data_IF_396314497089
#
_entry.id   IF_396314497089
#
_cell.length_a   1.000
_cell.length_b   1.000
_cell.length_c   1.000
_cell.angle_alpha   90.00
_cell.angle_beta   90.00
_cell.angle_gamma   90.00
#
_symmetry.space_group_name_H-M   'P 1'
#
loop_
_entity.id
_entity.type
_entity.pdbx_description
1 polymer ?
#
# COMPACT_ATOMS: atom_id res chain seq x y z
N UNK A 1 -14.17 5.59 2.03
CA UNK A 1 -13.11 4.95 2.65
C UNK A 1 -12.44 6.09 3.87
N UNK A 2 -11.80 5.53 4.60
CA UNK A 2 -11.11 5.94 5.74
C UNK A 2 -9.25 5.27 5.70
N UNK A 3 -8.43 6.37 5.36
CA UNK A 3 -7.38 5.34 5.36
C UNK A 3 -6.70 6.10 6.38
N UNK A 4 -5.60 5.11 7.03
CA UNK A 4 -4.63 4.88 8.31
C UNK A 4 -3.60 4.91 7.99
N UNK A 5 -2.31 5.61 8.12
CA UNK A 5 -0.93 5.71 7.96
C UNK A 5 -0.42 5.13 9.39
N UNK A 6 0.68 4.13 9.06
CA UNK A 6 1.07 3.93 10.99
C UNK A 6 2.86 3.97 9.52
N UNK A 7 3.92 4.40 10.49
CA UNK A 7 5.59 4.96 9.92
C UNK A 7 5.96 3.44 11.52
N UNK A 8 6.23 2.25 10.33
CA UNK A 8 7.15 1.67 11.06
C UNK A 8 8.74 1.26 10.97
N UNK A 9 9.28 0.51 11.53
CA UNK A 9 10.57 0.45 11.67
C UNK A 9 10.97 1.32 11.65
N UNK A 10 13.09 1.17 11.52
CA UNK A 10 14.01 2.52 11.69
C UNK A 10 13.75 2.94 10.79
N UNK A 11 13.21 2.61 8.77
CA UNK A 11 13.26 3.31 8.00
C UNK A 11 12.04 4.19 7.46
N UNK A 12 10.98 3.88 8.59
CA UNK A 12 9.84 4.68 8.20
C UNK A 12 8.82 4.36 7.41
N UNK A 13 8.84 2.53 7.08
CA UNK A 13 8.19 2.21 5.73
C UNK A 13 6.98 3.09 6.36
N UNK A 14 5.80 3.03 5.66
CA UNK A 14 4.37 3.57 5.80
C UNK A 14 3.75 2.33 5.05
N UNK A 15 2.91 1.61 6.42
CA UNK A 15 2.10 0.66 6.84
C UNK A 15 1.09 1.45 6.58
N UNK A 16 -0.11 1.19 5.81
CA UNK A 16 -1.54 1.74 5.43
C UNK A 16 -2.45 0.41 5.78
N UNK A 17 -3.26 1.32 6.47
CA UNK A 17 -5.03 0.74 6.93
C UNK A 17 -6.03 1.46 6.10
N UNK A 18 -6.43 1.07 5.08
CA UNK A 18 -7.50 1.58 4.56
C UNK A 18 -9.22 0.89 4.28
N UNK A 19 -10.05 1.18 5.09
CA UNK A 19 -11.34 0.72 5.46
C UNK A 19 -12.67 1.27 5.00
N UNK A 20 -13.05 0.29 4.77
CA UNK A 20 -14.46 1.08 4.04
C UNK A 20 -15.43 1.18 4.97
N UNK A 21 -15.68 2.96 5.10
CA UNK A 21 -16.59 3.55 6.31
C UNK A 21 -17.80 3.67 5.51
N UNK A 22 -18.37 3.15 5.99
CA UNK A 22 -20.10 3.08 6.04
C UNK A 22 -20.45 3.99 7.46
N UNK A 23 -19.98 5.36 7.31
CA UNK A 23 -20.99 6.35 7.95
C UNK A 23 -22.28 6.23 7.59
N UNK A 24 -23.31 5.50 8.45
CA UNK A 24 -24.42 5.71 7.95
C UNK A 24 -25.30 6.55 9.41
N UNK A 25 -25.77 7.54 9.61
CA UNK A 25 -25.99 8.41 10.82
C UNK A 25 -26.96 7.94 11.46
N UNK A 26 -28.06 6.91 10.68
CA UNK A 26 -29.80 6.03 11.04
C UNK A 26 -29.29 4.70 11.16
N UNK A 27 -28.50 3.93 11.31
CA UNK A 27 -28.37 2.44 11.75
C UNK A 27 -27.69 2.20 13.14
N UNK A 28 -28.59 1.97 13.79
CA UNK A 28 -27.87 1.14 15.18
C UNK A 28 -27.66 -0.30 15.16
N UNK A 29 -27.41 -0.90 13.72
CA UNK A 29 -26.75 -1.93 13.53
C UNK A 29 -25.08 -1.39 13.37
N UNK A 30 -24.11 -2.01 14.27
CA UNK A 30 -22.48 -1.89 13.81
C UNK A 30 -22.38 -3.32 12.76
N UNK A 31 -22.08 -2.90 12.02
CA UNK A 31 -21.88 -3.70 10.68
C UNK A 31 -20.42 -3.64 10.53
N UNK A 32 -19.40 -4.70 10.74
CA UNK A 32 -18.34 -4.88 10.96
C UNK A 32 -17.04 -3.92 9.74
N UNK A 33 -16.87 -3.32 10.11
CA UNK A 33 -15.92 -2.26 8.90
C UNK A 33 -14.58 -3.55 8.68
N UNK A 34 -14.82 -3.54 7.22
CA UNK A 34 -13.45 -4.53 6.56
C UNK A 34 -12.27 -3.40 6.35
N UNK A 35 -11.19 -4.00 6.20
CA UNK A 35 -10.21 -3.37 6.02
C UNK A 35 -9.09 -4.22 4.95
N UNK A 36 -8.37 -3.43 4.41
CA UNK A 36 -6.98 -4.04 3.84
C UNK A 36 -5.67 -3.12 4.44
N UNK A 37 -5.06 -3.93 4.91
CA UNK A 37 -3.52 -3.62 5.17
C UNK A 37 -2.52 -3.70 3.75
N UNK A 38 -1.83 -2.37 3.61
CA UNK A 38 -0.93 -2.70 2.72
C UNK A 38 0.54 -2.11 2.81
N UNK A 39 1.08 -3.72 2.61
CA UNK A 39 2.72 -3.77 3.74
C UNK A 39 3.05 -4.11 5.10
N UNK A 40 3.19 -4.50 5.23
CA UNK A 40 3.86 -4.53 7.11
C UNK A 40 5.06 -4.54 7.60
N UNK A 41 5.23 -3.21 7.96
CA UNK A 41 6.74 -2.77 8.21
C UNK A 41 7.26 -2.87 9.65
N UNK A 42 5.97 -3.73 10.59
CA UNK A 42 5.76 -3.35 12.01
C UNK A 42 7.22 -4.08 12.51
N UNK A 43 8.14 -3.70 13.29
CA UNK A 43 9.45 -4.24 13.12
C UNK A 43 9.28 -5.31 15.01
N UNK A 44 9.11 -4.38 15.81
CA UNK A 44 9.07 -5.34 17.20
C UNK A 44 7.54 -5.21 18.01
N UNK A 45 7.39 -5.92 18.91
CA UNK A 45 6.15 -5.96 19.93
C UNK A 45 5.50 -4.59 19.57
N UNK A 46 6.17 -3.49 20.16
CA UNK A 46 5.63 -2.33 20.32
C UNK A 46 4.82 -1.57 19.23
N UNK A 47 5.38 -1.69 18.47
CA UNK A 47 4.78 -1.74 16.91
C UNK A 47 3.54 -2.49 16.57
N UNK A 48 3.86 -3.57 16.89
CA UNK A 48 2.51 -4.91 16.66
C UNK A 48 1.59 -4.73 17.36
N UNK A 49 1.70 -4.32 19.16
CA UNK A 49 0.85 -3.37 19.81
C UNK A 49 -0.10 -2.36 19.44
N UNK A 50 0.91 -1.38 18.89
CA UNK A 50 -0.22 -0.16 18.54
C UNK A 50 -1.27 -0.49 17.30
N UNK A 51 -0.29 -1.52 16.25
CA UNK A 51 -1.40 -1.83 15.28
C UNK A 51 -2.77 -2.28 16.03
N UNK A 52 -2.36 -3.72 16.60
CA UNK A 52 -3.27 -3.76 17.34
C UNK A 52 -4.40 -3.44 17.68
N UNK A 53 -4.00 -2.39 18.72
CA UNK A 53 -4.99 -1.15 19.51
C UNK A 53 -5.87 -0.72 18.45
N UNK A 54 -5.52 -0.27 17.17
CA UNK A 54 -5.47 0.68 16.36
C UNK A 54 -7.00 -0.18 15.48
N UNK A 55 -6.62 -1.68 15.16
CA UNK A 55 -7.63 -2.15 14.67
C UNK A 55 -8.92 -2.90 15.77
N UNK A 56 -8.40 -2.80 16.98
CA UNK A 56 -9.22 -3.07 17.78
C UNK A 56 -10.32 -2.10 18.08
N UNK A 57 -9.90 -0.61 18.63
CA UNK A 57 -10.66 0.15 18.76
C UNK A 57 -11.76 0.89 17.29
N UNK A 58 -10.97 0.06 16.10
CA UNK A 58 -12.11 0.81 15.55
C UNK A 58 -12.77 -0.60 14.73
N UNK A 59 -12.59 -1.40 15.63
CA UNK A 59 -13.34 -2.69 15.51
C UNK A 59 -13.39 -2.97 13.81
N UNK A 60 -12.10 -3.05 13.11
CA UNK A 60 -11.62 -3.36 11.96
C UNK A 60 -11.99 -5.14 11.73
N UNK A 61 -12.75 -5.66 10.34
CA UNK A 61 -12.25 -6.79 10.00
C UNK A 61 -11.18 -6.89 9.23
N UNK A 62 -9.76 -7.22 9.01
CA UNK A 62 -8.86 -7.20 8.37
C UNK A 62 -9.34 -8.72 7.16
N UNK A 63 -9.90 -8.04 5.99
CA UNK A 63 -9.99 -8.91 4.53
C UNK A 63 -9.11 -9.41 3.79
N UNK A 64 -7.79 -8.36 4.00
CA UNK A 64 -6.11 -8.75 3.03
C UNK A 64 -4.97 -8.13 3.66
N UNK A 65 -4.34 -8.36 3.34
CA UNK A 65 -3.33 -8.26 3.44
C UNK A 65 -2.36 -8.27 1.75
N UNK A 66 -1.81 -6.81 1.56
CA UNK A 66 -1.31 -6.71 0.56
C UNK A 66 0.00 -6.19 0.33
N UNK A 67 1.07 -7.10 -0.16
CA UNK A 67 2.50 -6.94 -0.12
C UNK A 67 2.74 -6.10 -1.31
N UNK A 68 3.33 -5.00 -1.44
CA UNK A 68 3.97 -4.26 -2.61
C UNK A 68 5.13 -4.78 -3.18
N UNK A 69 5.97 -5.21 -1.83
CA UNK A 69 7.32 -6.35 -2.80
C UNK A 69 7.92 -6.56 -1.35
N UNK A 70 8.64 -7.56 -1.42
CA UNK A 70 9.70 -8.52 -0.35
C UNK A 70 10.90 -7.61 0.17
N UNK A 71 10.86 -6.54 0.14
CA UNK A 71 12.25 -6.13 1.06
C UNK A 71 12.07 -6.42 2.43
N UNK A 72 12.89 -6.42 3.70
CA UNK A 72 12.91 -6.88 4.67
C UNK A 72 11.98 -5.79 5.69
N UNK A 73 11.82 -4.13 5.61
CA UNK A 73 11.39 -3.57 5.97
C UNK A 73 9.58 -3.10 5.34
N UNK A 74 9.28 -4.07 4.58
CA UNK A 74 7.95 -4.13 4.28
C UNK A 74 6.92 -5.03 4.92
N UNK A 75 7.99 -6.36 4.94
CA UNK A 75 7.56 -7.45 5.21
C UNK A 75 7.74 -7.99 6.96
N UNK A 76 8.13 -7.27 7.29
CA UNK A 76 8.48 -7.85 8.58
C UNK A 76 8.06 -8.22 9.74
N UNK A 77 6.68 -7.36 9.85
CA UNK A 77 5.61 -7.91 10.51
C UNK A 77 4.14 -8.85 10.03
N UNK A 78 4.73 -9.32 8.36
CA UNK A 78 3.85 -10.37 7.83
C UNK A 78 3.17 -11.50 8.43
N UNK A 79 4.24 -12.18 9.22
CA UNK A 79 4.04 -13.26 9.76
C UNK A 79 2.74 -12.80 11.03
N UNK A 80 3.44 -12.04 11.49
CA UNK A 80 2.40 -11.45 12.95
C UNK A 80 1.06 -11.12 12.35
N UNK A 81 0.84 -10.24 11.49
CA UNK A 81 -0.44 -10.52 10.77
C UNK A 81 -1.24 -11.14 10.08
N UNK A 82 -0.49 -11.92 9.54
CA UNK A 82 -1.17 -13.22 9.09
C UNK A 82 -1.74 -14.34 10.41
N UNK A 83 -0.80 -14.42 11.17
CA UNK A 83 -1.75 -15.04 12.31
C UNK A 83 -2.64 -14.48 13.27
N UNK A 84 -2.39 -12.78 13.51
CA UNK A 84 -3.14 -12.59 14.43
C UNK A 84 -4.39 -12.07 14.00
N UNK A 85 -4.98 -12.50 12.57
CA UNK A 85 -6.12 -11.90 12.17
C UNK A 85 -6.50 -13.09 11.13
N UNK A 86 -5.70 -14.31 11.43
CA UNK A 86 -5.98 -15.12 10.91
C UNK A 86 -6.57 -15.51 8.77
N UNK A 87 -5.65 -14.18 8.41
CA UNK A 87 -5.26 -14.38 6.55
C UNK A 87 -4.11 -15.11 6.10
N UNK A 88 -3.87 -14.35 4.99
CA UNK A 88 -2.97 -14.74 4.20
C UNK A 88 -2.07 -13.49 3.18
N UNK A 89 -0.96 -13.27 2.95
CA UNK A 89 -0.62 -11.97 2.75
C UNK A 89 -0.99 -12.73 1.35
N UNK A 90 -1.01 -11.69 0.55
CA UNK A 90 -0.87 -11.75 -1.23
C UNK A 90 0.36 -11.06 -1.47
N UNK A 91 0.87 -12.07 -1.93
CA UNK A 91 2.85 -11.38 -2.59
C UNK A 91 2.48 -11.86 -3.50
N UNK A 92 3.04 -10.99 -5.09
CA UNK A 92 3.40 -10.60 -6.23
C UNK A 92 1.75 -11.24 -7.22
N UNK A 93 0.80 -10.77 -6.72
CA UNK A 93 -0.39 -10.84 -7.74
C UNK A 93 0.01 -10.93 -8.44
N UNK A 94 -1.04 -11.69 -9.70
CA UNK A 94 -0.75 -11.06 -10.79
C UNK A 94 -1.31 -9.78 -11.72
N UNK A 95 -1.06 -9.57 -12.04
CA UNK A 95 -1.17 -7.68 -12.53
C UNK A 95 -2.77 -8.27 -13.44
N UNK A 96 -3.66 -7.02 -12.92
CA UNK A 96 -4.94 -6.77 -13.49
C UNK A 96 -6.02 -6.97 -12.09
N UNK A 97 -7.04 -7.10 -12.17
CA UNK A 97 -7.84 -6.93 -10.98
C UNK A 97 -7.53 -8.49 -10.38
N UNK A 98 -8.03 -7.65 -8.44
CA UNK A 98 -7.18 -8.52 -7.48
C UNK A 98 -8.76 -8.73 -7.36
N UNK A 99 -9.32 -9.74 -6.90
CA UNK A 99 -10.98 -10.14 -6.21
C UNK A 99 -10.73 -10.55 -4.72
N UNK A 100 -11.12 -9.21 -4.25
CA UNK A 100 -10.91 -8.99 -2.61
C UNK A 100 -12.32 -8.39 -2.17
N UNK A 101 -13.00 -8.77 -1.57
CA UNK A 101 -14.48 -8.62 -0.82
C UNK A 101 -14.24 -6.60 -0.43
N UNK A 102 -15.63 -6.21 -0.60
CA UNK A 102 -15.07 -4.61 -0.62
C UNK A 102 -14.75 -3.57 -1.31
N UNK A 103 -13.57 -4.53 -1.88
CA UNK A 103 -12.07 -3.21 -2.61
C UNK A 103 -12.00 -3.78 -4.22
N UNK A 104 -12.61 -2.70 -4.79
CA UNK A 104 -12.08 -2.94 -6.07
C UNK A 104 -10.42 -2.37 -6.79
N UNK A 105 -9.75 -3.39 -6.93
CA UNK A 105 -8.48 -2.97 -6.67
C UNK A 105 -7.61 -3.49 -8.26
N UNK A 106 -6.80 -2.89 -8.66
CA UNK A 106 -6.38 -2.67 -9.85
C UNK A 106 -5.05 -3.39 -9.50
N UNK A 107 -3.94 -4.64 -10.22
CA UNK A 107 -2.60 -4.78 -9.64
C UNK A 107 -2.14 -4.40 -10.67
N UNK A 108 -0.87 -2.90 -10.53
CA UNK A 108 -0.16 -2.60 -11.55
C UNK A 108 1.24 -3.43 -11.34
N UNK A 109 1.72 -3.98 -12.13
CA UNK A 109 3.39 -4.74 -11.84
C UNK A 109 4.14 -3.38 -12.58
N UNK A 110 5.10 -3.41 -11.60
CA UNK A 110 5.92 -2.17 -11.23
C UNK A 110 7.39 -2.49 -10.95
N UNK A 111 7.82 -3.54 -11.80
CA UNK A 111 9.31 -4.22 -11.63
C UNK A 111 10.55 -2.62 -11.64
N UNK A 112 11.73 -2.93 -10.89
CA UNK A 112 12.62 -1.90 -11.40
C UNK A 112 13.43 -0.93 -10.07
N UNK A 113 12.18 -1.66 -8.95
CA UNK A 113 13.28 -1.39 -7.55
C UNK A 113 13.39 -2.59 -6.87
N UNK A 114 12.17 -3.41 -7.17
CA UNK A 114 12.54 -5.02 -7.12
C UNK A 114 11.77 -5.58 -8.06
N UNK A 115 11.96 -6.82 -8.59
CA UNK A 115 11.62 -7.52 -9.74
C UNK A 115 10.10 -7.93 -9.72
N UNK A 116 9.98 -8.16 -7.82
CA UNK A 116 8.25 -8.57 -8.09
C UNK A 116 7.50 -7.12 -6.99
N UNK A 117 7.91 -6.19 -7.47
CA UNK A 117 7.48 -4.76 -6.90
C UNK A 117 5.72 -4.94 -8.11
N UNK A 118 4.94 -4.19 -7.13
CA UNK A 118 3.47 -4.03 -7.63
C UNK A 118 3.22 -2.91 -7.20
N UNK A 119 2.24 -2.13 -7.92
CA UNK A 119 1.48 -1.21 -7.14
C UNK A 119 -0.40 -1.62 -7.30
N UNK A 120 -1.22 -1.13 -5.80
CA UNK A 120 -2.09 -1.14 -5.73
C UNK A 120 -2.96 0.35 -6.00
N UNK A 121 -4.03 -0.44 -7.31
CA UNK A 121 -4.69 0.86 -7.77
C UNK A 121 -6.28 1.07 -7.03
N UNK A 122 -6.70 1.68 -6.49
CA UNK A 122 -8.25 1.77 -6.57
C UNK A 122 -8.61 2.55 -7.12
N UNK A 123 -9.06 2.42 -7.90
CA UNK A 123 -9.50 3.65 -9.03
C UNK A 123 -10.96 4.08 -8.97
N UNK A 124 -12.08 3.53 -7.80
CA UNK A 124 -13.18 4.42 -7.62
C UNK A 124 -13.01 5.45 -6.49
N UNK A 125 -11.42 5.11 -5.69
CA UNK A 125 -11.47 6.52 -5.07
C UNK A 125 -9.76 7.29 -5.33
N UNK A 126 -9.59 6.80 -6.37
CA UNK A 126 -8.43 7.62 -7.17
C UNK A 126 -7.42 7.53 -5.96
N UNK A 127 -6.87 6.41 -5.24
CA UNK A 127 -5.62 5.93 -4.73
C UNK A 127 -5.14 4.78 -5.01
N UNK A 128 -3.29 5.47 -5.34
CA UNK A 128 -2.70 4.46 -5.25
C UNK A 128 -1.52 4.07 -4.18
N UNK A 129 -1.42 2.68 -3.88
CA UNK A 129 -0.40 2.60 -3.31
C UNK A 129 0.97 1.98 -3.74
N UNK A 130 1.59 2.84 -4.00
CA UNK A 130 2.97 2.45 -4.77
C UNK A 130 4.59 1.95 -4.37
N UNK A 131 4.18 1.50 -3.09
CA UNK A 131 5.44 0.90 -2.01
C UNK A 131 6.74 1.65 -2.56
N UNK A 132 7.98 0.98 -3.03
CA UNK A 132 8.97 1.70 -3.09
C UNK A 132 9.02 1.80 -4.75
N UNK A 133 8.26 1.92 -5.64
CA UNK A 133 8.44 2.47 -7.32
C UNK A 133 8.44 3.72 -7.26
N UNK A 134 7.28 4.71 -6.73
CA UNK A 134 7.24 6.38 -7.08
C UNK A 134 7.13 6.86 -5.62
N UNK A 135 7.89 7.68 -5.26
CA UNK A 135 7.73 8.55 -4.58
C UNK A 135 7.57 10.32 -4.55
N UNK A 136 7.51 11.28 -3.54
CA UNK A 136 7.27 12.28 -3.75
C UNK A 136 8.64 13.07 -4.36
N UNK A 137 8.44 13.60 -5.64
CA UNK A 137 9.50 14.09 -6.60
C UNK A 137 11.03 13.48 -6.50
N UNK A 138 10.82 12.12 -6.57
CA UNK A 138 11.83 10.93 -6.31
C UNK A 138 11.16 9.47 -6.65
N UNK A 139 12.15 8.55 -6.97
CA UNK A 139 11.96 6.93 -7.11
C UNK A 139 12.66 6.30 -6.31
N UNK A 140 12.32 5.03 -6.40
CA UNK A 140 13.03 3.82 -5.55
C UNK A 140 14.34 3.75 -6.15
N UNK A 141 15.14 3.12 -5.23
CA UNK A 141 16.75 3.21 -5.43
C UNK A 141 16.93 1.83 -6.17
N UNK A 142 17.81 1.64 -7.46
CA UNK A 142 17.92 0.38 -8.48
C UNK A 142 18.86 -0.29 -8.29
N UNK A 143 20.00 -0.06 -7.05
CA UNK A 143 21.45 -0.66 -7.00
C UNK A 143 21.13 -1.83 -5.97
N UNK A 144 20.25 -2.11 -5.49
CA UNK A 144 20.27 -3.31 -4.79
C UNK A 144 19.42 -4.50 -5.81
N UNK A 145 20.17 -5.92 -5.45
CA UNK A 145 19.94 -6.97 -6.23
C UNK A 145 18.64 -7.21 -6.37
N UNK A 146 18.03 -7.34 -7.89
CA UNK A 146 16.91 -7.59 -8.59
C UNK A 146 16.62 -5.76 -9.25
N UNK A 147 17.46 -4.66 -8.61
CA UNK A 147 17.06 -3.67 -9.10
C UNK A 147 17.36 -3.69 -10.32
N UNK A 148 16.49 -2.46 -11.49
CA UNK A 148 17.27 -2.05 -13.19
C UNK A 148 16.60 -0.46 -13.47
N UNK A 149 16.81 0.54 -13.23
CA UNK A 149 16.35 1.46 -13.50
C UNK A 149 15.76 1.55 -14.72
N UNK A 150 16.31 1.07 -16.39
CA UNK A 150 15.30 1.24 -17.18
C UNK A 150 13.95 0.43 -17.35
N UNK A 151 14.28 -0.56 -16.77
CA UNK A 151 12.66 -0.92 -15.94
C UNK A 151 11.78 -0.15 -14.83
N UNK A 152 12.22 0.14 -14.30
CA UNK A 152 11.59 1.19 -13.23
C UNK A 152 10.95 2.82 -13.87
N UNK A 153 11.83 2.87 -15.22
CA UNK A 153 11.37 3.96 -15.59
C UNK A 153 10.05 3.22 -17.02
N UNK A 154 10.06 2.65 -17.56
CA UNK A 154 9.37 1.91 -17.98
C UNK A 154 7.75 1.55 -17.19
N UNK A 155 7.74 1.23 -15.86
CA UNK A 155 7.03 1.49 -14.47
C UNK A 155 6.15 2.34 -14.23
N UNK A 156 7.13 3.63 -14.19
CA UNK A 156 6.72 4.72 -13.90
C UNK A 156 5.80 5.30 -15.08
N UNK A 157 5.87 4.75 -17.05
CA UNK A 157 4.94 5.15 -17.34
C UNK A 157 3.60 4.63 -17.23
N UNK A 158 3.49 3.54 -16.62
CA UNK A 158 2.34 3.09 -16.42
C UNK A 158 1.21 3.83 -15.76
N UNK A 159 1.96 4.24 -14.41
CA UNK A 159 1.66 5.32 -13.67
C UNK A 159 1.46 6.73 -13.85
N UNK A 160 1.96 7.40 -14.90
CA UNK A 160 1.72 8.48 -15.44
C UNK A 160 0.50 8.83 -16.31
N UNK A 161 0.13 7.70 -16.51
CA UNK A 161 -1.42 8.04 -17.39
C UNK A 161 -2.24 7.54 -16.32
N UNK A 162 -2.47 7.18 -15.18
CA UNK A 162 -3.57 7.43 -14.06
C UNK A 162 -4.36 8.60 -14.46
N UNK A 163 -5.07 8.82 -13.70
CA UNK A 163 -6.12 10.55 -13.58
C UNK A 163 -5.12 11.02 -12.89
N UNK A 164 -4.90 12.77 -13.40
CA UNK A 164 -4.45 13.48 -12.56
C UNK A 164 -4.63 13.64 -10.68
N UNK A 165 -5.73 13.77 -10.68
CA UNK A 165 -6.17 13.84 -9.59
C UNK A 165 -5.96 12.47 -8.65
N UNK A 166 -5.32 11.31 -8.80
CA UNK A 166 -4.93 10.28 -8.44
C UNK A 166 -4.06 10.59 -7.27
N UNK A 167 -4.49 10.10 -5.84
CA UNK A 167 -3.71 10.40 -4.65
C UNK A 167 -2.63 8.77 -4.43
N UNK A 168 -1.38 9.34 -4.57
CA UNK A 168 -0.39 8.17 -4.40
C UNK A 168 0.25 8.23 -2.62
N UNK A 169 -0.05 6.99 -2.39
CA UNK A 169 0.71 6.83 -1.24
C UNK A 169 1.73 5.82 -0.91
N UNK A 170 3.32 6.11 -0.99
CA UNK A 170 4.25 5.63 -1.49
C UNK A 170 4.68 4.91 -0.04
N UNK A 171 5.78 3.60 -0.06
CA UNK A 171 6.36 2.91 0.51
C UNK A 171 7.16 3.60 1.79
N UNK A 172 7.90 4.92 1.14
CA UNK A 172 8.70 6.15 2.41
C UNK A 172 8.41 7.08 2.12
N UNK A 173 8.07 8.24 3.39
CA UNK A 173 7.74 9.68 2.97
C UNK A 173 6.68 9.81 2.55
N UNK A 174 6.05 10.98 2.08
CA UNK A 174 4.75 11.77 2.25
C UNK A 174 4.12 11.28 0.66
N UNK A 175 2.89 11.54 0.91
CA UNK A 175 2.04 11.16 -0.46
C UNK A 175 1.92 12.68 -1.22
N UNK A 176 1.58 12.24 -2.45
CA UNK A 176 1.47 13.00 -3.54
C UNK A 176 0.28 12.43 -4.25
N UNK A 177 0.54 13.47 -5.54
CA UNK A 177 -0.68 12.96 -6.25
C UNK A 177 0.27 12.76 -8.58
N UNK A 178 -0.76 12.27 -8.96
CA UNK A 178 0.10 12.18 -10.43
C UNK A 178 0.36 13.70 -11.11
N UNK A 179 -1.02 14.40 -10.87
CA UNK A 179 -0.62 16.01 -11.55
C UNK A 179 0.91 16.40 -10.92
N UNK A 180 1.05 16.43 -9.67
CA UNK A 180 2.39 16.88 -8.92
C UNK A 180 3.49 16.43 -9.77
N UNK A 181 3.37 14.84 -9.51
CA UNK A 181 4.64 14.15 -10.19
C UNK A 181 5.03 14.62 -11.14
N UNK A 182 3.68 14.76 -12.22
CA UNK A 182 4.07 14.83 -13.66
C UNK A 182 4.72 16.14 -13.93
N UNK A 183 4.98 17.04 -13.02
CA UNK A 183 5.11 18.62 -12.91
C UNK A 183 6.84 19.18 -12.23
N UNK A 184 6.86 17.98 -11.63
CA UNK A 184 8.14 18.47 -10.25
C UNK A 184 8.66 17.01 -9.98
N UNK A 185 8.94 15.66 -10.84
CA UNK A 185 9.69 14.58 -10.48
C UNK A 185 10.67 14.78 -11.43
N UNK A 186 11.62 14.83 -11.24
CA UNK A 186 12.88 14.26 -12.34
C UNK A 186 12.77 13.08 -12.86
N UNK A 187 12.24 11.77 -12.55
CA UNK A 187 12.36 10.78 -13.28
C UNK A 187 10.83 10.52 -14.68
N UNK A 188 10.33 11.78 -14.46
CA UNK A 188 8.98 11.52 -15.29
C UNK A 188 8.88 12.65 -16.34
#
# INVERSE_FOLDING_TARGET
MTLKTFYFNPYRECTYVLSDAEYRPDRVMIKKKHAIVIDAGMYDEREQQRFTEYIHKEQLEIVGLLITHAHPDHVCGKEFVETSFNIKAIIQPIEGQLALPYFNIEVIATPGHKEDAVCYYLPNEKMIFTGDTLFQESIGRTDLPGGDMGTLIRSLKKLVVLPEDTQIYPGHGYSTTIAHEKLYNPYL
#
